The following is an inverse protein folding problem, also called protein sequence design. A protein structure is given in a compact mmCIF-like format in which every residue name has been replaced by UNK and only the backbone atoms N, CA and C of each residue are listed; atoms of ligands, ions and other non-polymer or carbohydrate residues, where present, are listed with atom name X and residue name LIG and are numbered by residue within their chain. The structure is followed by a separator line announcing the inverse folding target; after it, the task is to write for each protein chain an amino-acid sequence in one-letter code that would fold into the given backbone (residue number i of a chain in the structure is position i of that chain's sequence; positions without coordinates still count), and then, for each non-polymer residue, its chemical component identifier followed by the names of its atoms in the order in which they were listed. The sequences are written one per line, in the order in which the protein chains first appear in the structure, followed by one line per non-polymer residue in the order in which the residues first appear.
data_IF_487789042300
#
_entry.id   IF_487789042300
#
_cell.length_a   1.000
_cell.length_b   1.000
_cell.length_c   1.000
_cell.angle_alpha   90.00
_cell.angle_beta   90.00
_cell.angle_gamma   90.00
#
_symmetry.space_group_name_H-M   'P 1'
#
loop_
_entity.id
_entity.type
_entity.pdbx_description
1 polymer ?
#
# COMPACT_ATOMS: atom_id res chain seq x y z
N UNK A 1 -24.63 -6.12 39.48
CA UNK A 1 -25.26 -6.41 37.61
C UNK A 1 -23.95 -6.73 37.29
N UNK A 2 -24.10 -8.17 36.67
CA UNK A 2 -23.13 -9.21 36.31
C UNK A 2 -23.41 -9.06 34.39
N UNK A 3 -22.61 -8.23 33.93
CA UNK A 3 -23.00 -8.73 32.31
C UNK A 3 -21.84 -9.39 31.73
N UNK A 4 -22.48 -11.04 31.40
CA UNK A 4 -22.13 -11.66 30.51
C UNK A 4 -22.18 -11.34 29.03
N UNK A 5 -20.89 -11.35 28.34
CA UNK A 5 -20.51 -11.17 26.83
C UNK A 5 -20.77 -12.52 26.27
N UNK A 6 -21.29 -12.49 25.25
CA UNK A 6 -21.46 -13.43 24.45
C UNK A 6 -20.12 -13.67 23.33
N UNK A 7 -19.48 -14.96 23.80
CA UNK A 7 -17.98 -15.66 23.05
C UNK A 7 -18.47 -15.60 21.44
N UNK A 8 -18.41 -14.78 20.13
CA UNK A 8 -18.42 -15.01 18.81
C UNK A 8 -17.54 -16.07 18.64
N UNK A 9 -17.82 -17.16 18.17
CA UNK A 9 -16.84 -18.36 17.25
C UNK A 9 -17.02 -17.71 15.91
N UNK A 10 -15.47 -17.29 15.47
CA UNK A 10 -14.96 -17.35 14.43
C UNK A 10 -14.76 -18.69 13.69
N UNK A 11 -15.57 -18.78 13.16
CA UNK A 11 -14.98 -20.10 11.73
C UNK A 11 -13.45 -19.85 11.37
N UNK A 12 -12.98 -20.29 11.44
CA UNK A 12 -11.64 -20.33 10.24
C UNK A 12 -11.70 -21.07 9.17
N UNK A 13 -11.57 -20.83 8.07
CA UNK A 13 -12.27 -21.53 6.56
C UNK A 13 -10.90 -21.43 5.97
N UNK A 14 -10.51 -22.69 5.88
CA UNK A 14 -8.72 -23.24 5.81
C UNK A 14 -9.07 -23.15 3.72
N UNK A 15 -8.05 -22.32 3.70
CA UNK A 15 -7.95 -21.95 2.50
C UNK A 15 -7.52 -23.59 1.54
N UNK A 16 -7.73 -24.04 0.82
CA UNK A 16 -7.39 -25.32 0.25
C UNK A 16 -6.31 -25.11 -1.02
N UNK A 17 -5.41 -24.90 -1.01
CA UNK A 17 -3.98 -25.13 -1.67
C UNK A 17 -4.65 -26.14 -3.28
N UNK A 18 -5.00 -25.70 -3.84
CA UNK A 18 -5.10 -26.58 -5.28
C UNK A 18 -3.74 -25.56 -6.62
N UNK A 19 -2.47 -26.36 -6.31
CA UNK A 19 -2.01 -26.02 -7.21
C UNK A 19 -2.59 -26.71 -8.80
N UNK A 20 -2.48 -25.69 -10.16
CA UNK A 20 -2.94 -26.06 -11.07
C UNK A 20 -1.45 -26.73 -11.41
N UNK A 21 -1.76 -28.14 -11.99
CA UNK A 21 -1.10 -29.09 -12.17
C UNK A 21 -1.01 -28.43 -14.49
N UNK A 22 0.15 -27.88 -14.77
CA UNK A 22 0.30 -27.42 -15.80
C UNK A 22 0.54 -28.70 -16.78
N UNK A 23 -0.55 -29.25 -17.15
CA UNK A 23 -0.72 -30.14 -18.79
C UNK A 23 0.01 -29.67 -19.79
N UNK A 24 1.16 -29.90 -20.18
CA UNK A 24 1.96 -29.63 -21.43
C UNK A 24 1.60 -30.60 -22.03
N UNK A 25 0.72 -30.15 -23.12
CA UNK A 25 0.61 -31.14 -24.58
C UNK A 25 1.38 -30.53 -25.30
N UNK A 26 1.95 -31.39 -25.98
CA UNK A 26 2.89 -31.26 -26.83
C UNK A 26 2.35 -32.32 -28.34
N UNK A 27 1.88 -31.56 -29.16
CA UNK A 27 1.44 -32.06 -30.48
C UNK A 27 2.45 -32.96 -31.10
N UNK A 28 2.48 -34.04 -31.68
CA UNK A 28 3.44 -34.35 -32.32
C UNK A 28 3.21 -34.45 -33.91
N UNK A 29 3.25 -34.33 -34.75
CA UNK A 29 3.96 -34.12 -36.32
C UNK A 29 3.11 -34.96 -36.71
N UNK A 30 1.72 -35.24 -37.02
CA UNK A 30 1.01 -36.09 -37.32
C UNK A 30 1.31 -35.53 -38.92
N UNK A 31 1.81 -36.18 -39.70
CA UNK A 31 1.65 -36.19 -41.35
C UNK A 31 0.47 -37.03 -41.71
N UNK A 32 -0.75 -36.00 -41.99
CA UNK A 32 -1.51 -36.70 -42.78
C UNK A 32 -1.77 -35.69 -44.14
N UNK A 33 -1.33 -36.41 -45.21
CA UNK A 33 -1.73 -36.15 -46.71
C UNK A 33 -3.37 -36.14 -46.89
N UNK A 34 -3.08 -34.78 -47.36
CA UNK A 34 -4.96 -34.35 -47.64
C UNK A 34 -4.79 -35.46 -49.03
N UNK A 35 -5.92 -36.50 -48.89
CA UNK A 35 -6.18 -36.57 -50.08
C UNK A 35 -7.75 -35.55 -50.54
N UNK A 36 -6.67 -35.19 -51.90
CA UNK A 36 -7.80 -34.54 -53.24
C UNK A 36 -8.74 -35.02 -53.60
N UNK A 37 -9.99 -35.02 -52.74
CA UNK A 37 -11.69 -35.58 -53.30
C UNK A 37 -11.80 -34.29 -54.21
N UNK A 38 -11.72 -34.40 -55.70
CA UNK A 38 -12.30 -33.72 -56.44
C UNK A 38 -13.67 -33.53 -56.60
N UNK A 39 -14.47 -32.99 -55.82
CA UNK A 39 -16.38 -32.83 -55.43
C UNK A 39 -16.56 -31.43 -56.47
N UNK A 40 -16.76 -32.74 -57.97
CA UNK A 40 -17.53 -31.60 -59.03
C UNK A 40 -19.04 -31.25 -58.42
N UNK A 41 -18.46 -29.82 -57.52
CA UNK A 41 -20.17 -29.34 -57.63
C UNK A 41 -20.18 -28.47 -59.03
N UNK A 42 -21.34 -28.82 -59.67
CA UNK A 42 -22.45 -28.23 -60.48
C UNK A 42 -22.38 -27.11 -59.83
N UNK A 43 -22.44 -25.72 -60.85
CA UNK A 43 -22.55 -24.19 -59.98
C UNK A 43 -24.48 -24.37 -61.14
N UNK A 44 -25.01 -24.49 -59.72
CA UNK A 44 -26.41 -23.98 -59.82
C UNK A 44 -26.63 -22.66 -58.95
N UNK A 45 -27.03 -21.70 -59.86
CA UNK A 45 -27.15 -20.05 -59.45
C UNK A 45 -27.96 -20.11 -58.26
N UNK A 46 -27.83 -19.58 -57.25
CA UNK A 46 -28.19 -18.42 -56.54
C UNK A 46 -27.51 -17.01 -55.78
N UNK A 47 -27.43 -16.08 -56.31
CA UNK A 47 -26.76 -15.29 -55.72
C UNK A 47 -27.37 -14.78 -54.09
N UNK A 48 -26.67 -15.11 -53.42
CA UNK A 48 -27.14 -14.46 -52.06
C UNK A 48 -25.94 -13.71 -51.58
N UNK A 49 -26.59 -12.51 -51.28
CA UNK A 49 -25.61 -10.94 -50.78
C UNK A 49 -25.15 -11.36 -49.24
N UNK A 50 -24.52 -12.39 -49.06
CA UNK A 50 -24.05 -12.46 -47.59
C UNK A 50 -23.20 -12.00 -47.29
N UNK A 51 -21.76 -11.05 -48.12
CA UNK A 51 -20.76 -10.66 -47.65
C UNK A 51 -20.65 -9.55 -46.98
N UNK A 52 -22.07 -8.99 -46.49
CA UNK A 52 -21.59 -7.29 -46.08
C UNK A 52 -22.22 -6.71 -44.80
N UNK A 53 -22.09 -7.97 -43.73
CA UNK A 53 -22.67 -7.67 -42.28
C UNK A 53 -21.32 -7.71 -41.72
N UNK A 54 -20.36 -8.26 -42.16
CA UNK A 54 -19.00 -8.91 -41.28
C UNK A 54 -18.66 -7.24 -40.90
N UNK A 55 -18.41 -6.03 -41.74
CA UNK A 55 -18.12 -4.89 -41.52
C UNK A 55 -19.04 -4.07 -40.72
N UNK A 56 -20.03 -4.39 -40.68
CA UNK A 56 -20.82 -3.95 -39.76
C UNK A 56 -21.15 -4.07 -38.13
N UNK A 57 -20.82 -5.11 -37.91
CA UNK A 57 -20.63 -5.66 -36.35
C UNK A 57 -19.06 -5.14 -36.13
N UNK A 58 -18.26 -5.40 -37.30
CA UNK A 58 -16.88 -4.51 -36.68
C UNK A 58 -17.06 -2.89 -36.32
N UNK A 59 -17.57 -2.36 -36.81
CA UNK A 59 -17.97 -0.99 -36.44
C UNK A 59 -18.70 -0.68 -35.67
N UNK A 60 -19.60 -1.39 -35.15
CA UNK A 60 -19.84 -1.74 -33.69
C UNK A 60 -19.08 -1.74 -32.62
N UNK A 61 -18.64 -2.96 -32.80
CA UNK A 61 -17.95 -2.90 -31.50
C UNK A 61 -16.36 -2.46 -31.47
N UNK A 62 -15.71 -1.56 -32.73
CA UNK A 62 -15.27 -0.52 -32.51
C UNK A 62 -15.33 0.72 -31.46
N UNK A 63 -16.41 1.19 -31.73
CA UNK A 63 -17.25 2.33 -31.32
C UNK A 63 -17.82 2.28 -29.40
N UNK A 64 -17.97 0.85 -29.65
CA UNK A 64 -18.34 0.65 -27.93
C UNK A 64 -17.41 0.27 -27.23
N UNK A 65 -15.95 0.18 -28.37
CA UNK A 65 -14.79 -0.11 -27.53
C UNK A 65 -14.21 1.44 -26.93
N UNK A 66 -14.44 2.11 -27.92
CA UNK A 66 -13.89 3.30 -27.50
C UNK A 66 -14.29 4.09 -26.59
N UNK A 67 -15.96 4.24 -26.58
CA UNK A 67 -16.94 4.77 -25.26
C UNK A 67 -16.32 4.13 -24.31
N UNK A 68 -16.06 2.76 -24.05
CA UNK A 68 -15.99 1.97 -22.86
C UNK A 68 -14.38 2.54 -22.21
N UNK A 69 -13.46 2.72 -23.28
CA UNK A 69 -11.87 3.23 -23.20
C UNK A 69 -12.32 4.69 -22.70
N UNK A 70 -13.12 6.04 -23.08
CA UNK A 70 -13.14 7.40 -22.90
C UNK A 70 -14.57 7.45 -21.40
N UNK A 71 -14.82 6.11 -21.03
CA UNK A 71 -15.45 5.83 -20.28
C UNK A 71 -14.56 5.93 -18.54
N UNK A 72 -13.92 5.11 -19.06
CA UNK A 72 -12.91 4.48 -18.31
C UNK A 72 -11.58 5.42 -17.69
N UNK A 73 -11.45 6.13 -18.92
CA UNK A 73 -10.56 7.26 -18.52
C UNK A 73 -11.20 8.58 -17.85
N UNK A 74 -12.31 9.14 -18.27
CA UNK A 74 -12.89 9.98 -17.55
C UNK A 74 -13.35 9.62 -15.95
N UNK A 75 -13.66 8.02 -15.56
CA UNK A 75 -13.55 7.81 -14.16
C UNK A 75 -12.53 7.73 -13.62
N UNK A 76 -11.23 7.51 -13.93
CA UNK A 76 -9.75 7.37 -13.80
C UNK A 76 -9.75 9.24 -13.18
N UNK A 77 -9.89 10.00 -14.53
CA UNK A 77 -9.90 11.53 -13.87
C UNK A 77 -10.55 12.23 -12.84
N UNK A 78 -12.10 11.58 -12.76
CA UNK A 78 -12.88 11.66 -11.52
C UNK A 78 -12.00 11.35 -10.40
N UNK A 79 -11.60 10.06 -10.25
CA UNK A 79 -10.56 9.50 -9.14
C UNK A 79 -9.73 10.31 -8.75
N UNK A 80 -8.72 10.62 -9.51
CA UNK A 80 -7.91 11.11 -9.39
C UNK A 80 -8.00 12.28 -8.82
N UNK A 81 -8.91 13.19 -8.87
CA UNK A 81 -9.38 14.46 -8.82
C UNK A 81 -10.01 14.91 -7.95
N UNK A 82 -10.77 13.21 -6.79
CA UNK A 82 -11.19 13.57 -5.58
C UNK A 82 -9.88 13.24 -4.79
N UNK A 83 -9.56 12.16 -5.29
CA UNK A 83 -7.42 12.18 -4.24
C UNK A 83 -6.85 13.22 -4.38
N UNK A 84 -7.08 14.49 -5.37
CA UNK A 84 -6.34 15.62 -5.14
C UNK A 84 -6.46 16.55 -4.15
N UNK A 85 -8.13 16.08 -4.27
CA UNK A 85 -8.75 17.14 -3.42
C UNK A 85 -8.70 17.26 -2.05
N UNK A 86 -8.45 15.71 -1.61
CA UNK A 86 -7.83 15.18 -0.16
C UNK A 86 -6.60 15.72 0.46
N UNK A 87 -5.89 16.00 -0.64
CA UNK A 87 -3.91 16.61 -0.28
C UNK A 87 -4.31 17.98 0.41
N UNK A 88 -5.47 17.88 1.81
CA UNK A 88 -5.74 18.65 3.09
C UNK A 88 -3.79 18.82 3.48
N UNK A 89 -3.97 19.79 3.92
CA UNK A 89 -2.41 20.18 4.81
C UNK A 89 -2.14 19.32 5.54
N UNK A 90 -2.92 18.87 6.25
CA UNK A 90 -2.75 17.49 6.62
C UNK A 90 -1.79 16.45 6.50
N UNK A 91 -2.48 15.87 5.12
CA UNK A 91 -2.04 14.91 4.79
C UNK A 91 -0.75 15.40 3.95
N UNK A 92 -0.29 16.44 3.27
CA UNK A 92 0.77 16.93 3.20
C UNK A 92 1.90 16.84 4.66
N UNK A 93 1.40 17.57 5.89
CA UNK A 93 2.40 17.58 6.68
C UNK A 93 2.99 15.85 6.91
N UNK A 94 1.45 15.06 6.65
CA UNK A 94 1.89 13.78 7.27
C UNK A 94 3.25 12.55 6.46
N UNK A 95 3.12 13.36 5.12
CA UNK A 95 4.24 13.31 4.03
C UNK A 95 5.53 13.95 4.55
N UNK A 96 5.60 15.11 4.74
CA UNK A 96 6.60 15.73 5.41
C UNK A 96 7.07 15.44 7.01
N UNK A 97 6.68 15.01 7.63
CA UNK A 97 6.95 13.95 8.65
C UNK A 97 7.89 12.64 8.69
N UNK A 98 6.21 11.89 7.61
CA UNK A 98 7.16 10.72 7.24
C UNK A 98 8.42 11.11 6.52
N UNK A 99 8.60 11.73 5.98
CA UNK A 99 10.19 11.66 4.84
C UNK A 99 11.33 12.02 6.19
N UNK A 100 11.00 12.94 7.17
CA UNK A 100 11.92 13.09 8.19
C UNK A 100 12.13 12.20 9.13
N UNK A 101 11.44 11.76 9.58
CA UNK A 101 11.46 10.10 10.40
C UNK A 101 12.20 8.78 9.74
N UNK A 102 12.21 9.45 8.13
CA UNK A 102 12.71 8.06 7.15
C UNK A 102 14.64 9.09 7.09
N UNK A 103 14.74 10.14 7.88
CA UNK A 103 16.08 10.94 7.56
C UNK A 103 17.03 10.22 9.19
N UNK A 104 18.42 10.37 9.34
CA UNK A 104 19.11 10.19 10.07
C UNK A 104 19.10 11.35 11.21
N UNK A 105 18.95 10.78 12.51
CA UNK A 105 18.70 12.02 13.51
C UNK A 105 19.99 13.02 13.91
N UNK A 106 19.83 14.17 14.11
CA UNK A 106 20.21 15.42 14.32
C UNK A 106 20.46 16.22 15.71
N UNK A 107 21.81 15.47 16.61
CA UNK A 107 22.82 14.54 16.05
C UNK A 107 22.88 13.40 15.74
N UNK A 108 23.98 12.46 15.03
CA UNK A 108 24.02 11.46 14.73
C UNK A 108 24.17 10.47 16.50
N UNK A 109 24.54 10.92 17.11
CA UNK A 109 24.35 10.88 18.32
C UNK A 109 23.24 11.09 19.79
N UNK A 110 22.12 10.27 19.23
CA UNK A 110 21.22 10.74 20.17
C UNK A 110 20.51 9.18 20.92
N UNK A 111 21.19 9.63 22.62
CA UNK A 111 20.61 8.42 23.32
C UNK A 111 19.36 8.50 23.36
N UNK A 112 18.82 10.06 23.89
CA UNK A 112 17.74 9.86 24.69
C UNK A 112 16.56 11.45 23.65
N UNK A 113 15.90 11.12 23.50
CA UNK A 113 14.49 11.68 22.62
C UNK A 113 14.01 12.70 23.98
N UNK A 114 14.05 12.64 25.08
CA UNK A 114 13.39 13.37 26.32
C UNK A 114 13.45 14.87 26.30
N UNK A 115 14.94 15.28 25.39
CA UNK A 115 15.28 16.55 25.32
C UNK A 115 15.48 17.14 26.88
N UNK A 116 16.47 16.59 27.11
CA UNK A 116 17.22 17.36 28.64
C UNK A 116 18.29 18.10 28.02
N UNK A 117 18.36 19.58 28.71
CA UNK A 117 19.14 20.34 28.44
C UNK A 117 19.78 20.67 27.72
N UNK A 118 21.08 19.30 27.64
CA UNK A 118 22.39 19.51 27.66
C UNK A 118 22.69 18.81 26.04
N UNK A 119 21.47 18.62 25.52
CA UNK A 119 21.87 18.56 24.27
C UNK A 119 20.79 18.18 23.28
N UNK A 120 20.71 19.19 22.63
CA UNK A 120 19.07 19.94 21.77
C UNK A 120 19.38 18.86 20.84
N UNK A 121 18.23 18.21 20.35
CA UNK A 121 17.56 17.64 19.33
C UNK A 121 17.46 18.57 18.03
N UNK A 122 17.89 18.77 17.29
CA UNK A 122 17.36 19.76 16.19
C UNK A 122 17.01 18.90 15.32
N UNK A 123 16.48 17.83 15.31
CA UNK A 123 16.07 16.89 14.21
C UNK A 123 16.05 15.61 15.05
N UNK A 124 14.72 15.53 15.06
CA UNK A 124 13.96 13.97 15.05
C UNK A 124 14.09 13.05 13.59
N UNK A 125 14.69 12.06 13.95
CA UNK A 125 14.63 11.15 12.38
C UNK A 125 15.53 9.74 13.23
N UNK A 126 15.02 8.82 12.85
CA UNK A 126 15.05 7.32 13.08
C UNK A 126 16.09 6.17 12.51
N UNK A 127 16.39 7.02 11.15
CA UNK A 127 17.15 6.16 10.44
C UNK A 127 18.83 5.74 10.95
N UNK A 128 19.28 4.85 10.61
CA UNK A 128 20.85 4.71 10.91
C UNK A 128 21.73 5.58 10.40
N UNK A 129 21.23 5.83 9.16
CA UNK A 129 22.35 6.81 7.88
C UNK A 129 21.60 7.11 6.77
N UNK A 130 22.63 8.35 6.06
CA UNK A 130 21.78 8.50 4.80
C UNK A 130 21.55 7.69 3.76
N UNK A 131 22.83 6.19 3.78
CA UNK A 131 22.77 5.04 3.00
C UNK A 131 22.22 4.16 3.38
N UNK A 132 22.22 4.05 4.91
CA UNK A 132 21.16 2.47 5.76
C UNK A 132 19.95 3.46 6.57
N UNK A 133 19.02 3.31 5.68
CA UNK A 133 17.49 3.46 6.27
C UNK A 133 16.76 2.88 6.89
N UNK A 134 17.34 2.06 7.06
CA UNK A 134 17.28 0.86 8.52
C UNK A 134 16.87 1.78 9.75
N UNK A 135 15.63 1.69 10.63
CA UNK A 135 15.36 2.08 11.79
C UNK A 135 15.95 1.70 12.97
N UNK A 136 16.76 2.64 13.79
CA UNK A 136 17.18 1.96 14.94
C UNK A 136 16.18 1.75 16.29
N UNK A 137 16.04 0.37 16.54
CA UNK A 137 15.40 -0.05 17.39
C UNK A 137 15.35 0.37 18.81
N UNK A 138 16.79 0.94 19.39
CA UNK A 138 17.57 1.31 20.68
C UNK A 138 16.76 3.02 20.47
N UNK A 139 16.86 4.09 19.47
CA UNK A 139 16.68 5.29 19.24
C UNK A 139 14.91 5.10 19.49
N UNK A 140 14.57 4.54 18.87
CA UNK A 140 13.06 4.19 18.40
C UNK A 140 12.09 3.75 20.51
N UNK A 141 12.78 2.55 20.96
CA UNK A 141 12.61 2.56 22.27
C UNK A 141 12.72 3.99 23.18
N UNK A 142 13.75 4.78 22.95
CA UNK A 142 13.72 5.55 24.11
C UNK A 142 12.76 7.25 23.28
N UNK A 143 12.20 6.84 22.38
CA UNK A 143 11.83 8.04 21.55
C UNK A 143 9.89 7.50 22.35
N UNK A 144 9.73 6.20 22.96
CA UNK A 144 8.06 6.24 23.31
C UNK A 144 7.87 6.69 24.53
N UNK A 145 8.55 7.32 25.42
CA UNK A 145 8.30 8.61 26.08
C UNK A 145 8.38 9.88 26.19
N UNK A 146 8.04 10.38 24.72
CA UNK A 146 8.39 11.52 24.69
C UNK A 146 7.00 12.02 24.73
N UNK A 147 6.43 13.34 25.42
CA UNK A 147 5.39 13.97 25.53
C UNK A 147 5.13 14.44 23.96
N UNK A 148 3.73 14.86 23.54
CA UNK A 148 2.89 15.15 22.30
C UNK A 148 3.41 16.58 22.02
N UNK A 149 3.47 17.35 23.39
CA UNK A 149 4.79 19.04 22.73
C UNK A 149 5.81 18.64 22.38
N UNK A 150 6.26 18.17 23.37
CA UNK A 150 8.05 18.24 22.39
C UNK A 150 7.96 17.09 21.27
N UNK A 151 7.06 16.37 20.92
CA UNK A 151 7.30 15.52 19.65
C UNK A 151 6.71 16.93 18.53
N UNK A 152 5.84 17.34 18.97
CA UNK A 152 5.37 18.44 17.79
C UNK A 152 6.31 19.77 17.50
N UNK A 153 7.13 20.21 18.92
CA UNK A 153 8.18 21.24 18.72
C UNK A 153 9.65 20.36 18.05
N UNK A 154 9.63 19.38 18.43
CA UNK A 154 10.92 18.50 17.44
C UNK A 154 10.70 18.11 15.65
N UNK A 155 8.89 17.95 15.52
CA UNK A 155 8.80 17.63 14.29
C UNK A 155 8.74 18.93 13.87
N UNK A 156 8.80 20.01 14.27
CA UNK A 156 8.44 21.66 13.55
C UNK A 156 7.22 21.70 13.24
N UNK A 157 5.59 21.07 14.13
CA UNK A 157 4.72 20.98 13.17
C UNK A 157 3.67 21.55 14.35
N UNK A 158 2.55 22.31 13.88
CA UNK A 158 1.33 22.60 14.65
C UNK A 158 -0.07 21.22 15.52
N UNK A 159 0.38 20.45 14.28
CA UNK A 159 -0.60 19.08 14.63
C UNK A 159 0.07 18.21 15.58
N UNK A 160 -0.89 17.12 15.92
CA UNK A 160 -0.94 16.12 17.04
C UNK A 160 -0.23 15.15 15.72
N UNK A 161 0.54 14.05 16.31
CA UNK A 161 1.16 13.03 15.59
C UNK A 161 1.12 12.41 16.52
N UNK A 162 1.01 10.90 16.24
CA UNK A 162 1.37 9.32 16.55
C UNK A 162 2.18 8.58 15.57
N UNK A 163 3.14 7.98 15.93
CA UNK A 163 3.87 6.90 15.18
C UNK A 163 3.50 5.57 15.72
N UNK A 164 3.25 4.45 15.22
CA UNK A 164 3.02 3.07 15.15
C UNK A 164 3.98 2.54 14.31
N UNK A 165 5.04 1.74 15.19
CA UNK A 165 6.06 1.07 14.59
C UNK A 165 5.31 -0.92 14.62
N UNK A 166 5.11 -1.12 13.56
CA UNK A 166 4.42 -3.13 13.99
C UNK A 166 5.45 -3.55 13.25
N UNK A 167 5.77 -4.79 13.98
CA UNK A 167 6.63 -5.60 13.17
C UNK A 167 5.61 -6.59 12.83
N UNK A 168 5.96 -7.50 10.92
CA UNK A 168 5.28 -8.22 10.54
C UNK A 168 5.86 -9.11 11.17
N UNK A 169 7.10 -9.54 11.68
CA UNK A 169 7.57 -11.25 11.92
C UNK A 169 7.23 -11.04 13.71
N UNK A 170 6.62 -10.54 14.32
CA UNK A 170 6.55 -10.40 15.94
C UNK A 170 7.75 -10.75 16.70
N UNK A 171 8.80 -10.39 16.12
CA UNK A 171 10.52 -10.15 16.78
C UNK A 171 10.32 -9.56 17.73
N UNK A 172 9.49 -8.23 17.46
CA UNK A 172 9.23 -6.94 18.63
C UNK A 172 7.92 -6.50 18.80
N UNK A 173 8.01 -6.15 20.16
CA UNK A 173 6.56 -5.34 20.22
C UNK A 173 6.14 -4.18 19.23
N UNK A 174 4.91 -3.77 19.36
CA UNK A 174 4.56 -2.73 18.56
C UNK A 174 5.04 -1.44 19.39
N UNK A 175 5.54 -0.49 18.76
CA UNK A 175 6.59 0.61 19.55
C UNK A 175 5.34 1.97 19.15
N UNK A 176 4.95 2.75 19.81
CA UNK A 176 4.32 3.77 19.81
C UNK A 176 4.93 4.95 20.31
N UNK A 177 4.61 5.72 19.74
CA UNK A 177 5.77 7.19 19.58
C UNK A 177 4.49 8.65 19.83
N UNK A 178 3.90 9.02 21.28
CA UNK A 178 2.81 10.21 20.98
C UNK A 178 1.63 9.28 21.52
N UNK A 179 0.94 10.43 21.36
CA UNK A 179 -0.29 9.55 22.01
C UNK A 179 -0.92 8.84 21.44
N UNK A 180 -2.24 7.93 22.47
CA UNK A 180 -2.60 6.39 21.51
C UNK A 180 -3.22 6.45 20.40
N UNK A 181 -3.73 5.58 19.75
CA UNK A 181 -4.41 5.46 18.88
C UNK A 181 -5.94 5.78 18.89
N UNK A 182 -6.30 5.68 20.06
CA UNK A 182 -7.63 6.17 20.56
C UNK A 182 -8.06 7.44 20.24
N UNK A 183 -7.07 8.35 20.80
CA UNK A 183 -7.10 9.25 20.65
C UNK A 183 -7.37 9.96 18.91
N UNK A 184 -6.60 9.46 18.32
CA UNK A 184 -7.15 9.36 16.71
C UNK A 184 -8.47 9.77 15.91
N UNK A 185 -9.32 8.55 16.67
CA UNK A 185 -10.69 7.76 16.92
C UNK A 185 -11.36 9.17 16.78
N UNK A 186 -11.29 10.32 17.96
CA UNK A 186 -11.55 11.36 18.13
C UNK A 186 -11.77 12.77 17.11
N UNK A 187 -10.66 12.32 16.51
CA UNK A 187 -10.27 14.25 15.19
C UNK A 187 -11.37 13.70 14.36
N UNK A 188 -12.03 14.69 13.88
CA UNK A 188 -12.24 15.38 12.33
C UNK A 188 -11.21 15.47 11.37
N UNK A 189 -10.02 15.75 11.69
CA UNK A 189 -9.54 15.14 10.67
C UNK A 189 -7.96 14.37 10.79
N UNK A 190 -7.88 13.61 10.13
CA UNK A 190 -6.97 12.54 10.55
C UNK A 190 -6.30 12.43 9.18
N UNK A 191 -4.71 12.39 9.05
CA UNK A 191 -4.29 12.35 7.85
C UNK A 191 -3.13 11.05 8.35
N UNK A 192 -3.30 10.05 7.51
CA UNK A 192 -2.29 8.80 7.68
C UNK A 192 -1.38 8.58 6.09
N UNK A 193 -0.12 8.13 6.82
CA UNK A 193 1.12 7.59 6.10
C UNK A 193 1.15 6.20 6.45
N UNK A 194 1.50 5.37 5.47
CA UNK A 194 2.35 4.32 5.80
C UNK A 194 3.11 3.70 5.18
N UNK A 195 4.50 3.46 5.53
CA UNK A 195 5.91 3.24 5.25
C UNK A 195 6.01 1.53 5.77
N UNK A 196 6.93 0.82 4.19
CA UNK A 196 7.37 0.09 5.00
C UNK A 196 8.96 -0.03 4.93
N UNK A 197 8.98 -0.03 6.16
CA UNK A 197 10.46 -0.28 6.43
C UNK A 197 11.05 -1.66 7.59
N UNK A 198 12.57 -1.42 7.79
CA UNK A 198 13.74 -2.64 7.93
C UNK A 198 13.69 -1.74 9.66
N UNK A 199 13.63 -2.55 10.61
CA UNK A 199 13.96 -2.08 11.69
C UNK A 199 15.10 -2.76 12.12
N UNK A 200 16.31 -2.27 12.41
CA UNK A 200 17.54 -3.07 12.95
C UNK A 200 17.49 -2.99 14.52
N UNK A 201 17.29 -4.70 14.60
CA UNK A 201 17.59 -4.86 16.19
C UNK A 201 18.69 -4.98 17.36
N UNK A 202 19.05 -4.97 18.05
CA UNK A 202 20.65 -5.08 19.30
C UNK A 202 21.70 -5.98 18.30
N UNK A 203 21.31 -6.87 17.44
CA UNK A 203 21.71 -7.85 17.08
C UNK A 203 22.51 -7.67 15.52
N UNK A 204 21.92 -6.09 14.80
CA UNK A 204 22.56 -5.98 13.62
C UNK A 204 21.17 -6.34 12.47
N UNK A 205 20.53 -7.55 12.79
CA UNK A 205 20.10 -7.81 12.05
C UNK A 205 18.36 -7.03 11.97
N UNK A 206 17.95 -7.03 10.11
CA UNK A 206 17.27 -5.93 9.96
C UNK A 206 16.07 -6.46 9.87
N UNK A 207 14.55 -6.19 10.38
CA UNK A 207 13.72 -7.28 10.41
C UNK A 207 12.61 -6.27 9.90
N UNK A 208 11.53 -6.46 8.80
CA UNK A 208 10.64 -6.07 7.92
C UNK A 208 9.38 -5.63 8.79
N UNK A 209 8.86 -4.03 8.84
CA UNK A 209 7.88 -3.85 9.19
C UNK A 209 7.17 -2.84 8.80
N UNK A 210 5.99 -2.40 9.80
CA UNK A 210 4.96 -0.94 8.79
C UNK A 210 5.59 -0.25 10.32
N UNK A 211 5.37 0.93 9.67
CA UNK A 211 5.91 2.57 10.48
C UNK A 211 4.55 2.91 10.03
N UNK A 212 3.29 3.12 10.64
CA UNK A 212 1.71 4.18 10.53
C UNK A 212 2.49 5.42 11.18
N UNK A 213 2.33 6.43 9.94
CA UNK A 213 2.04 7.85 10.54
C UNK A 213 0.58 8.23 10.82
N UNK A 214 0.37 9.01 12.12
CA UNK A 214 -1.09 9.61 12.09
C UNK A 214 -0.75 11.00 12.40
N UNK A 215 -1.49 12.30 11.68
CA UNK A 215 -1.25 13.35 11.94
C UNK A 215 -2.83 14.37 11.70
N UNK A 216 -3.04 14.92 12.55
CA UNK A 216 -4.30 15.06 13.29
C UNK A 216 -4.25 16.28 13.99
N UNK A 217 -5.84 16.96 14.32
CA UNK A 217 -5.96 18.11 15.18
C UNK A 217 -6.60 17.86 16.22
#
# INVERSE_FOLDING_TARGET
MSFQFPITRSQQSAASNQHPATRSQQPAPGSQQPATRSQKLKAKGRGTSKGQYFSFDAIIASVVFVLTVLALMSYWNSVKAGMETYSDETTKEAIRISDLLLSPPEPLEIKDCSGTADKEVKRLGFAVSWENRQLSKQLLKSCQSITQENLRSLLGTPYNVSVFINSSSGLFDAIQIGNSFEDTSQSKNVAKVRRIVAVRDDKGEANPATMDIFVYQ
#
